data_IF_056961133822
#
_entry.id   IF_056961133822
#
_cell.length_a   1.000
_cell.length_b   1.000
_cell.length_c   1.000
_cell.angle_alpha   90.00
_cell.angle_beta   90.00
_cell.angle_gamma   90.00
#
_symmetry.space_group_name_H-M   'P 1'
#
loop_
_entity.id
_entity.type
_entity.pdbx_description
1 polymer ?
#
# COMPACT_ATOMS: atom_id res chain seq x y z
N UNK A 1 -0.21 14.23 12.87
CA UNK A 1 1.19 13.81 13.07
C UNK A 1 1.67 13.04 11.65
N UNK A 2 2.81 12.51 10.91
CA UNK A 2 3.35 11.70 9.77
C UNK A 2 3.07 10.44 9.97
N UNK A 3 2.39 9.89 9.64
CA UNK A 3 2.90 8.15 9.79
C UNK A 3 3.92 7.57 8.64
N UNK A 4 4.43 6.91 8.59
CA UNK A 4 5.29 6.04 7.57
C UNK A 4 3.93 5.29 7.15
N UNK A 5 3.64 4.95 5.72
CA UNK A 5 2.99 3.72 5.08
C UNK A 5 3.67 3.02 3.89
N UNK A 6 4.05 2.28 4.31
CA UNK A 6 5.30 1.41 2.88
C UNK A 6 3.86 0.09 2.24
N UNK A 7 3.44 0.44 1.15
CA UNK A 7 2.48 -0.48 0.22
C UNK A 7 3.37 -1.33 -0.32
N UNK A 8 3.25 -3.08 -0.78
CA UNK A 8 3.62 -3.69 -1.57
C UNK A 8 2.55 -4.89 -2.25
N UNK A 9 2.18 -5.06 -3.53
CA UNK A 9 1.40 -5.61 -4.29
C UNK A 9 2.47 -6.26 -5.65
N UNK A 10 1.46 -7.42 -5.92
CA UNK A 10 2.40 -7.81 -7.78
C UNK A 10 1.90 -6.75 -8.57
N UNK A 11 3.01 -6.66 -9.45
CA UNK A 11 3.02 -5.95 -10.39
C UNK A 11 1.92 -5.79 -11.55
N UNK A 12 1.28 -6.96 -11.26
CA UNK A 12 -0.25 -6.67 -12.55
C UNK A 12 -1.36 -6.44 -11.54
N UNK A 13 -0.66 -5.43 -10.06
CA UNK A 13 -1.85 -5.05 -9.08
C UNK A 13 -1.30 -3.25 -9.57
N UNK A 14 -0.19 -3.26 -9.88
CA UNK A 14 0.42 -1.72 -9.72
C UNK A 14 -0.87 -0.54 -10.36
N UNK A 15 -1.28 -0.39 -11.22
CA UNK A 15 -2.36 0.80 -11.99
C UNK A 15 -3.62 0.88 -10.76
N UNK A 16 -3.53 -0.08 -10.70
CA UNK A 16 -5.14 -0.40 -9.47
C UNK A 16 -4.62 0.63 -8.20
N UNK A 17 -2.94 -0.06 -7.81
CA UNK A 17 -2.46 0.60 -6.52
C UNK A 17 -1.98 2.24 -6.92
N UNK A 18 -1.83 2.65 -7.88
CA UNK A 18 -1.39 3.77 -8.17
C UNK A 18 -2.90 4.31 -8.32
N UNK A 19 -4.07 4.13 -9.03
CA UNK A 19 -5.10 4.78 -9.01
C UNK A 19 -5.83 4.77 -7.42
N UNK A 20 -5.50 4.06 -6.30
CA UNK A 20 -5.80 4.21 -4.73
C UNK A 20 -5.26 5.30 -4.44
N UNK A 21 -3.78 5.35 -4.82
CA UNK A 21 -2.56 6.12 -4.05
C UNK A 21 -2.83 7.64 -4.69
N UNK A 22 -3.33 8.05 -6.03
CA UNK A 22 -3.73 8.89 -6.36
C UNK A 22 -5.05 9.55 -5.76
N UNK A 23 -6.37 8.60 -5.98
CA UNK A 23 -7.18 8.79 -5.22
C UNK A 23 -6.99 9.29 -3.75
N UNK A 24 -6.53 8.88 -2.79
CA UNK A 24 -6.34 9.27 -1.60
C UNK A 24 -5.14 10.40 -1.45
N UNK A 25 -4.63 10.83 -2.62
CA UNK A 25 -3.27 12.11 -2.14
C UNK A 25 -3.68 12.62 -1.47
N UNK A 26 -2.63 12.93 -0.47
CA UNK A 26 -2.42 13.83 0.52
C UNK A 26 -1.00 14.60 0.13
N UNK A 27 -0.87 16.23 0.10
CA UNK A 27 0.13 16.38 -0.60
C UNK A 27 1.24 16.11 -0.19
N UNK A 28 1.66 15.10 0.99
CA UNK A 28 2.62 14.54 1.39
C UNK A 28 3.46 13.80 0.55
N UNK A 29 3.09 12.80 -0.54
CA UNK A 29 3.71 12.38 -1.84
C UNK A 29 3.63 11.39 -1.81
N UNK A 30 4.54 10.06 -2.00
CA UNK A 30 5.35 9.09 -2.18
C UNK A 30 5.12 7.39 -2.03
N UNK A 31 3.29 7.38 -2.17
CA UNK A 31 2.76 6.04 -2.75
C UNK A 31 2.56 5.99 -3.78
N UNK A 32 2.43 7.11 -4.96
CA UNK A 32 2.00 6.51 -6.43
C UNK A 32 3.70 6.31 -7.27
N UNK A 33 5.03 5.94 -6.31
CA UNK A 33 6.55 5.93 -6.88
C UNK A 33 6.73 4.61 -6.68
N UNK A 34 5.73 3.28 -7.15
CA UNK A 34 6.01 2.09 -6.85
C UNK A 34 7.15 1.64 -7.79
N UNK A 35 8.18 0.84 -6.77
CA UNK A 35 9.63 0.85 -7.25
C UNK A 35 9.81 -0.77 -7.43
N UNK A 36 9.93 -1.60 -8.75
CA UNK A 36 10.36 -2.56 -8.90
C UNK A 36 11.12 -3.18 -8.17
N UNK A 37 11.84 -4.88 -8.24
CA UNK A 37 12.59 -5.31 -7.81
C UNK A 37 11.97 -5.95 -6.19
N UNK A 38 11.30 -6.58 -6.35
CA UNK A 38 11.00 -7.90 -5.62
C UNK A 38 10.33 -9.26 -6.43
N UNK A 39 10.69 -10.36 -5.64
CA UNK A 39 9.73 -11.39 -6.04
C UNK A 39 9.11 -11.79 -5.03
N UNK A 40 7.61 -12.54 -4.96
CA UNK A 40 7.53 -13.53 -4.54
C UNK A 40 7.47 -14.77 -4.26
N UNK A 41 7.08 -15.52 -2.90
CA UNK A 41 7.62 -16.71 -3.45
C UNK A 41 7.04 -17.82 -4.20
N UNK A 42 6.12 -17.31 -5.68
CA UNK A 42 6.31 -18.10 -6.67
C UNK A 42 7.17 -17.08 -7.93
N UNK A 43 8.08 -17.01 -7.93
CA UNK A 43 8.93 -15.92 -8.51
C UNK A 43 7.93 -14.48 -9.59
N UNK A 44 7.05 -14.60 -8.69
CA UNK A 44 6.34 -13.43 -9.27
C UNK A 44 6.95 -12.05 -9.12
N UNK A 45 6.63 -11.12 -9.90
CA UNK A 45 7.25 -9.35 -10.09
C UNK A 45 6.48 -8.79 -8.89
N UNK A 46 6.98 -8.16 -8.22
CA UNK A 46 6.76 -7.06 -6.86
C UNK A 46 6.92 -6.01 -7.05
N UNK A 47 6.23 -5.29 -6.66
CA UNK A 47 6.23 -3.47 -6.50
C UNK A 47 6.45 -2.97 -5.52
N UNK A 48 6.95 -1.91 -4.65
CA UNK A 48 7.13 -1.25 -3.12
C UNK A 48 7.00 0.16 -3.10
N UNK A 49 5.61 0.60 -2.48
CA UNK A 49 6.53 2.04 -2.17
C UNK A 49 6.57 2.32 -0.72
N UNK A 50 6.80 3.65 -0.25
CA UNK A 50 6.43 3.98 0.98
C UNK A 50 6.91 5.63 1.65
N UNK A 51 5.88 5.95 1.96
CA UNK A 51 5.68 7.23 2.13
C UNK A 51 5.34 7.69 3.61
N UNK A 52 5.60 9.27 3.98
CA UNK A 52 4.94 9.32 4.98
C UNK A 52 3.37 9.79 4.84
N UNK A 53 2.61 9.48 5.53
CA UNK A 53 1.08 9.92 5.56
C UNK A 53 0.27 10.46 6.51
N UNK A 54 -0.48 11.42 6.47
CA UNK A 54 -1.13 12.41 7.14
C UNK A 54 -2.40 11.12 8.02
N UNK A 55 -2.50 11.60 9.04
CA UNK A 55 -3.92 10.92 9.93
C UNK A 55 -5.17 11.18 9.22
N UNK A 56 -5.55 12.12 8.11
CA UNK A 56 -6.54 12.37 7.34
C UNK A 56 -6.03 11.38 5.90
N UNK A 57 -5.05 11.36 5.84
CA UNK A 57 -5.07 10.28 4.80
C UNK A 57 -5.15 8.27 5.79
N UNK A 58 -4.93 8.33 6.30
CA UNK A 58 -5.33 7.23 7.12
C UNK A 58 -6.77 7.15 7.35
N UNK A 59 -7.30 7.95 7.57
CA UNK A 59 -9.28 8.03 8.31
C UNK A 59 -10.02 7.85 6.78
N UNK A 60 -9.47 8.68 5.39
CA UNK A 60 -9.65 8.19 4.82
C UNK A 60 -9.46 6.41 3.96
N UNK A 61 -8.77 6.58 4.20
CA UNK A 61 -7.85 4.78 3.28
C UNK A 61 -9.10 4.07 4.23
N UNK A 62 -9.72 4.23 5.49
CA UNK A 62 -10.58 3.27 6.15
C UNK A 62 -12.03 3.49 6.04
N UNK A 63 -12.10 4.68 4.67
CA UNK A 63 -13.82 4.53 4.76
C UNK A 63 -13.77 4.02 3.09
N UNK A 64 -14.83 3.55 2.30
CA UNK A 64 -15.06 2.76 0.76
C UNK A 64 -14.93 4.17 -0.01
N UNK A 65 -14.12 3.97 -1.73
CA UNK A 65 -14.17 5.09 -2.82
C UNK A 65 -15.49 5.77 -2.75
N UNK A 66 -15.62 6.98 -2.10
CA UNK A 66 -16.79 8.19 -2.43
C UNK A 66 -16.62 8.88 -3.54
N UNK A 67 -16.98 10.28 -3.66
CA UNK A 67 -16.90 11.04 -5.24
C UNK A 67 -15.31 10.91 -5.74
N UNK A 68 -15.28 11.58 -6.58
CA UNK A 68 -14.55 11.72 -7.25
C UNK A 68 -13.38 12.98 -6.42
N UNK A 69 -12.14 13.22 -6.02
CA UNK A 69 -11.83 14.44 -5.77
C UNK A 69 -11.51 15.91 -6.57
N UNK A 70 -11.92 16.52 -5.58
CA UNK A 70 -12.37 18.00 -6.73
C UNK A 70 -11.06 18.29 -7.58
N UNK A 71 -9.97 17.88 -6.77
CA UNK A 71 -8.03 17.97 -7.14
C UNK A 71 -8.53 17.27 -8.44
N UNK A 72 -9.15 16.21 -8.99
CA UNK A 72 -9.00 15.52 -10.00
C UNK A 72 -10.24 16.44 -11.58
N UNK A 73 -9.53 17.80 -11.58
CA UNK A 73 -9.94 18.27 -12.66
C UNK A 73 -9.87 17.44 -13.83
N UNK A 74 -8.92 17.13 -14.29
CA UNK A 74 -8.77 16.64 -15.79
C UNK A 74 -9.52 14.80 -15.86
N UNK A 75 -10.11 14.56 -14.64
CA UNK A 75 -11.23 12.88 -14.00
C UNK A 75 -9.75 11.97 -14.90
N UNK A 76 -8.19 12.32 -14.54
CA UNK A 76 -7.08 11.21 -14.52
C UNK A 76 -7.22 10.46 -13.84
N UNK A 77 -7.86 10.32 -12.57
CA UNK A 77 -8.00 9.09 -11.36
C UNK A 77 -8.61 7.90 -12.42
N UNK A 78 -8.21 6.59 -12.16
CA UNK A 78 -9.00 5.57 -12.50
C UNK A 78 -9.95 4.99 -11.14
N UNK A 79 -11.66 5.40 -10.62
CA UNK A 79 -12.17 5.81 -9.54
C UNK A 79 -12.67 3.97 -9.36
N UNK A 80 -12.56 3.30 -10.52
CA UNK A 80 -12.98 1.69 -10.68
C UNK A 80 -11.49 1.12 -10.19
N UNK A 81 -10.40 1.12 -10.25
CA UNK A 81 -9.09 0.67 -10.13
C UNK A 81 -8.99 1.34 -8.63
N UNK A 82 -9.19 2.60 -8.42
CA UNK A 82 -9.16 2.82 -7.12
C UNK A 82 -9.85 1.94 -6.23
N UNK A 83 -11.10 1.85 -6.60
CA UNK A 83 -12.41 1.19 -5.47
C UNK A 83 -11.94 -0.44 -5.80
N UNK A 84 -11.08 -0.68 -6.58
CA UNK A 84 -10.87 -2.33 -6.45
C UNK A 84 -9.46 -2.71 -5.93
N UNK A 85 -8.57 -1.78 -5.56
CA UNK A 85 -7.28 -1.51 -4.92
C UNK A 85 -8.04 -1.32 -3.52
N UNK A 86 -8.50 -0.61 -3.05
CA UNK A 86 -8.70 -0.38 -1.91
C UNK A 86 -9.63 -1.57 -1.24
N UNK A 87 -10.20 -2.49 -2.08
CA UNK A 87 -11.39 -3.37 -1.79
C UNK A 87 -9.76 -5.14 -1.60
N UNK A 88 -8.88 -4.98 -2.23
CA UNK A 88 -8.13 -5.83 -1.92
C UNK A 88 -6.82 -5.10 -1.35
N UNK A 89 -6.88 -4.00 -0.18
CA UNK A 89 -5.87 -3.15 0.00
C UNK A 89 -6.23 -3.91 1.75
N UNK A 90 -4.93 -4.66 2.35
CA UNK A 90 -5.04 -4.89 3.90
C UNK A 90 -4.37 -3.98 4.68
N UNK A 91 -4.67 -3.21 5.14
CA UNK A 91 -4.10 -2.10 6.34
C UNK A 91 -3.61 -2.61 7.50
N UNK A 92 -2.46 -3.20 8.01
CA UNK A 92 -1.16 -3.52 8.78
C UNK A 92 -0.49 -2.92 10.03
N UNK A 93 -0.81 -3.12 10.87
CA UNK A 93 0.11 -1.95 11.95
C UNK A 93 0.40 -3.81 12.90
N UNK A 94 1.62 -3.40 13.67
CA UNK A 94 2.40 -4.78 14.86
C UNK A 94 1.04 -4.50 15.71
N UNK A 95 0.65 -3.25 16.22
CA UNK A 95 -0.13 -3.39 17.06
C UNK A 95 -1.92 -3.02 16.87
N UNK A 96 -3.03 -3.49 17.32
CA UNK A 96 -4.41 -3.14 16.81
C UNK A 96 -4.67 -1.45 17.19
N UNK A 97 -5.99 -1.25 17.34
CA UNK A 97 -6.15 -0.19 17.87
C UNK A 97 -5.90 -0.12 19.25
N UNK A 98 -6.50 -1.06 20.16
CA UNK A 98 -6.60 -1.59 21.67
C UNK A 98 -4.88 -1.83 22.42
N UNK A 99 -4.39 -1.78 21.05
CA UNK A 99 -2.54 -2.27 21.81
C UNK A 99 -1.92 -3.13 21.67
N UNK A 100 -2.64 -4.52 21.29
CA UNK A 100 -2.97 -5.40 21.49
C UNK A 100 -1.94 -6.26 20.25
N UNK A 101 -1.02 -7.26 20.38
CA UNK A 101 -0.60 -7.71 19.14
C UNK A 101 -1.16 -8.05 18.00
N UNK A 102 -0.54 -7.40 16.87
CA UNK A 102 -1.51 -7.72 15.33
C UNK A 102 -0.64 -8.53 14.85
N UNK A 103 -1.01 -10.24 14.43
CA UNK A 103 -0.25 -10.78 13.48
C UNK A 103 0.03 -10.50 12.16
N UNK A 104 0.84 -10.40 11.72
CA UNK A 104 1.23 -10.89 10.22
C UNK A 104 -0.08 -11.40 9.48
N UNK A 105 -0.98 -10.58 8.52
CA UNK A 105 -2.02 -11.00 7.54
C UNK A 105 -1.65 -12.60 6.73
N UNK A 106 -2.00 -13.36 6.52
CA UNK A 106 -1.59 -14.21 5.32
C UNK A 106 -1.45 -13.70 3.73
N UNK A 107 -0.18 -13.85 3.50
CA UNK A 107 -0.63 -13.05 1.62
C UNK A 107 -0.46 -14.53 1.20
N UNK A 108 -1.20 -14.10 -0.36
CA UNK A 108 -1.03 -15.42 -1.42
C UNK A 108 -0.98 -14.44 -2.95
N UNK A 109 -0.55 -13.05 -2.88
CA UNK A 109 -0.59 -12.08 -3.82
C UNK A 109 -1.77 -11.52 -4.65
N UNK A 110 -3.10 -11.83 -3.89
CA UNK A 110 -4.38 -11.08 -4.09
C UNK A 110 -4.05 -10.35 -3.59
N UNK A 111 -4.11 -9.91 -2.51
CA UNK A 111 -4.10 -8.53 -1.63
C UNK A 111 -2.91 -7.32 -2.04
N UNK A 112 -3.34 -6.43 -1.70
CA UNK A 112 -2.38 -5.08 -1.55
C UNK A 112 -2.18 -5.12 -0.05
N UNK A 113 -0.77 -5.07 0.30
CA UNK A 113 -0.73 -5.09 1.56
C UNK A 113 -0.12 -3.68 1.73
N UNK A 114 -0.80 -2.57 2.88
CA UNK A 114 0.05 -1.40 3.28
C UNK A 114 0.61 -1.65 5.03
N UNK A 115 1.31 -1.71 5.26
CA UNK A 115 2.14 -1.66 6.30
C UNK A 115 2.18 -0.12 7.22
N UNK A 116 1.66 0.05 8.22
CA UNK A 116 1.53 1.61 8.57
C UNK A 116 2.31 1.57 9.95
N UNK A 117 2.81 2.67 10.40
CA UNK A 117 3.50 3.26 11.22
C UNK A 117 4.61 2.10 12.01
N UNK A 118 5.26 0.90 10.85
CA UNK A 118 6.18 1.22 11.33
C UNK A 118 7.90 1.21 10.52
N UNK A 119 9.05 1.51 10.97
CA UNK A 119 9.72 2.25 10.07
C UNK A 119 10.63 1.05 9.26
N UNK A 120 11.31 2.07 8.24
CA UNK A 120 11.52 0.92 6.63
C UNK A 120 12.13 -0.22 6.74
N UNK A 121 13.34 -0.17 7.81
CA UNK A 121 13.99 -1.75 7.74
C UNK A 121 12.90 -2.93 8.59
N UNK A 122 12.06 -2.55 9.21
CA UNK A 122 11.08 -3.62 9.62
C UNK A 122 9.75 -3.89 9.41
N UNK A 123 9.44 -2.68 7.73
CA UNK A 123 8.19 -3.04 6.69
C UNK A 123 8.90 -3.81 6.13
N UNK A 124 10.58 -4.07 5.34
CA UNK A 124 11.20 -4.60 4.70
C UNK A 124 11.05 -5.91 5.65
N UNK A 125 11.27 -6.51 6.84
CA UNK A 125 11.42 -7.58 7.56
C UNK A 125 9.79 -8.56 7.49
N UNK A 126 8.96 -7.12 7.79
CA UNK A 126 7.52 -8.10 7.31
C UNK A 126 7.33 -8.62 6.20
N UNK A 127 7.77 -7.72 5.05
CA UNK A 127 7.63 -8.59 3.62
C UNK A 127 7.95 -9.64 3.25
N UNK A 128 9.43 -9.85 3.87
CA UNK A 128 10.07 -10.76 3.94
C UNK A 128 9.60 -12.25 4.43
N UNK A 129 9.06 -12.13 5.85
CA UNK A 129 7.96 -12.95 6.39
C UNK A 129 6.76 -13.18 5.67
N UNK A 130 6.33 -12.23 4.77
CA UNK A 130 5.44 -12.34 3.69
C UNK A 130 5.39 -13.30 2.67
N UNK A 131 6.90 -13.75 2.33
CA UNK A 131 6.92 -13.83 1.22
C UNK A 131 8.07 -13.19 0.12
N UNK A 132 7.72 -11.90 0.61
CA UNK A 132 8.42 -10.90 -0.92
C UNK A 132 8.97 -10.19 -0.29
N UNK A 133 10.37 -11.05 -1.38
CA UNK A 133 12.03 -10.60 -0.78
C UNK A 133 12.78 -9.62 -2.33
N UNK A 134 13.28 -8.66 -1.64
CA UNK A 134 14.40 -8.13 -3.07
C UNK A 134 14.94 -9.28 -3.87
N UNK A 135 14.44 -9.01 -5.53
CA UNK A 135 14.87 -9.50 -6.44
C UNK A 135 16.66 -9.93 -6.02
N UNK A 136 17.40 -11.02 -6.71
CA UNK A 136 18.99 -11.07 -6.71
C UNK A 136 19.55 -9.93 -7.92
N UNK A 137 20.75 -9.56 -7.18
CA UNK A 137 20.61 -8.42 -8.35
C UNK A 137 22.12 -8.90 -8.94
N UNK A 138 22.11 -9.20 -10.10
CA UNK A 138 22.97 -10.15 -11.36
C UNK A 138 24.09 -8.71 -10.72
#
# INVERSE_FOLDING_TARGET
MSTRVTVFCRADQVDDARALAAYLDDDIGGLGTFVPGYLDADDQPCVVASGPKSDAWLARAQQPVGDRPESDTEQAINMTGAARALAATVFWRPSDPEGEPNPLPDWDGSQIIAIVGVPPDAALSAMAALGVEKAPQD
#
